data_IF_326849394311
#
_entry.id   IF_326849394311
#
_cell.length_a   1.000
_cell.length_b   1.000
_cell.length_c   1.000
_cell.angle_alpha   90.00
_cell.angle_beta   90.00
_cell.angle_gamma   90.00
#
_symmetry.space_group_name_H-M   'P 1'
#
loop_
_entity.id
_entity.type
_entity.pdbx_description
1 polymer ?
#
# COMPACT_ATOMS: atom_id res chain seq x y z
N UNK A 1 -53.05 -13.82 19.87
CA UNK A 1 -52.97 -12.17 18.94
C UNK A 1 -51.53 -12.30 18.89
N UNK A 2 -51.19 -11.92 17.86
CA UNK A 2 -50.09 -11.80 17.48
C UNK A 2 -49.81 -10.31 17.66
N UNK A 3 -48.89 -10.43 18.50
CA UNK A 3 -47.93 -8.61 18.67
C UNK A 3 -47.17 -8.57 18.09
N UNK A 4 -48.02 -6.91 17.66
CA UNK A 4 -47.12 -5.85 16.37
C UNK A 4 -45.92 -5.61 17.00
N UNK A 5 -44.72 -6.32 15.46
CA UNK A 5 -43.18 -5.87 15.91
C UNK A 5 -42.69 -4.84 16.34
N UNK A 6 -41.91 -4.70 17.05
CA UNK A 6 -40.97 -2.87 16.87
C UNK A 6 -39.98 -2.94 15.76
N UNK A 7 -39.10 -2.42 15.61
CA UNK A 7 -38.00 -1.99 14.36
C UNK A 7 -37.30 -2.65 15.87
N UNK A 8 -37.16 -2.33 16.88
CA UNK A 8 -35.98 -3.65 17.89
C UNK A 8 -35.81 -4.54 18.15
N UNK A 9 -37.09 -5.35 17.89
CA UNK A 9 -37.75 -6.40 17.88
C UNK A 9 -37.30 -7.59 16.50
N UNK A 10 -37.87 -6.50 15.47
CA UNK A 10 -37.36 -7.23 14.44
C UNK A 10 -35.88 -7.32 14.01
N UNK A 11 -35.10 -6.68 14.54
CA UNK A 11 -33.64 -6.84 14.59
C UNK A 11 -33.09 -7.44 15.20
N UNK A 12 -33.06 -7.40 16.61
CA UNK A 12 -33.48 -8.76 17.57
C UNK A 12 -33.51 -10.08 16.70
N UNK A 13 -34.62 -10.36 16.26
CA UNK A 13 -34.94 -11.64 15.63
C UNK A 13 -34.19 -11.82 14.51
N UNK A 14 -33.68 -10.95 13.78
CA UNK A 14 -32.94 -10.91 12.57
C UNK A 14 -31.60 -11.23 13.26
N UNK A 15 -30.83 -10.77 14.16
CA UNK A 15 -29.52 -11.18 14.16
C UNK A 15 -29.64 -12.38 15.20
N UNK A 16 -30.74 -12.99 15.65
CA UNK A 16 -30.58 -13.93 16.20
C UNK A 16 -30.53 -15.15 15.55
N UNK A 17 -30.91 -15.01 14.90
CA UNK A 17 -30.74 -16.05 13.49
C UNK A 17 -29.53 -16.32 12.55
N UNK A 18 -28.79 -15.16 13.28
CA UNK A 18 -27.26 -14.91 11.90
C UNK A 18 -26.29 -15.89 12.51
N UNK A 19 -25.31 -15.99 11.61
CA UNK A 19 -24.00 -16.55 12.06
C UNK A 19 -22.90 -15.90 11.74
N UNK A 20 -23.22 -14.36 11.34
CA UNK A 20 -22.40 -13.95 11.23
C UNK A 20 -22.95 -11.53 11.58
N UNK A 21 -21.97 -11.37 12.38
CA UNK A 21 -22.74 -9.39 11.98
C UNK A 21 -23.30 -9.39 10.45
N UNK A 22 -24.12 -8.38 10.34
CA UNK A 22 -24.65 -8.15 9.06
C UNK A 22 -24.81 -6.17 9.48
N UNK A 23 -24.78 -5.88 8.03
CA UNK A 23 -25.31 -4.76 7.54
C UNK A 23 -26.51 -4.20 7.85
N UNK A 24 -26.75 -3.12 7.71
CA UNK A 24 -28.33 -2.55 7.96
C UNK A 24 -29.11 -3.24 6.54
N UNK A 25 -28.29 -3.01 5.63
CA UNK A 25 -29.47 -3.42 4.01
C UNK A 25 -29.39 -4.91 4.32
N UNK A 26 -28.60 -5.95 4.54
CA UNK A 26 -28.75 -7.44 5.01
C UNK A 26 -29.71 -7.80 6.11
N UNK A 27 -29.46 -6.73 6.94
CA UNK A 27 -31.15 -7.17 8.11
C UNK A 27 -32.34 -6.51 7.60
N UNK A 28 -32.57 -5.52 7.16
CA UNK A 28 -33.63 -5.28 6.72
C UNK A 28 -34.31 -6.30 5.56
N UNK A 29 -33.37 -6.72 4.49
CA UNK A 29 -33.48 -7.72 3.50
C UNK A 29 -33.85 -9.11 3.81
N UNK A 30 -33.19 -9.78 5.13
CA UNK A 30 -33.59 -10.42 5.96
C UNK A 30 -35.04 -10.72 6.37
N UNK A 31 -35.28 -9.47 7.03
CA UNK A 31 -36.25 -9.15 7.43
C UNK A 31 -37.74 -9.65 6.42
N UNK A 32 -37.49 -8.75 5.34
CA UNK A 32 -38.02 -8.89 4.06
C UNK A 32 -38.97 -10.51 3.71
N UNK A 33 -37.58 -11.03 3.49
CA UNK A 33 -37.37 -13.02 3.34
C UNK A 33 -38.44 -13.18 4.35
N UNK A 34 -38.35 -12.97 5.54
CA UNK A 34 -38.72 -13.72 6.53
C UNK A 34 -40.31 -13.03 6.47
N UNK A 35 -40.87 -12.41 6.35
CA UNK A 35 -42.27 -11.07 6.44
C UNK A 35 -42.21 -10.66 7.88
N UNK A 36 -41.06 -10.36 8.44
CA UNK A 36 -41.24 -9.79 9.46
C UNK A 36 -41.94 -8.50 9.52
N UNK A 37 -41.34 -7.61 8.22
CA UNK A 37 -41.87 -6.03 7.86
C UNK A 37 -43.81 -6.03 7.71
N UNK A 38 -44.42 -7.64 8.02
CA UNK A 38 -45.80 -7.33 7.77
C UNK A 38 -46.33 -7.12 9.19
N UNK A 39 -45.36 -7.77 10.01
CA UNK A 39 -45.80 -7.89 11.81
C UNK A 39 -45.41 -6.63 12.47
N UNK A 40 -44.87 -5.65 12.09
CA UNK A 40 -44.25 -4.23 12.14
C UNK A 40 -45.66 -3.62 12.55
N UNK A 41 -45.59 -2.67 13.71
CA UNK A 41 -46.70 -1.82 14.25
C UNK A 41 -46.69 -0.59 13.10
N UNK A 42 -45.98 -0.26 12.37
CA UNK A 42 -45.79 0.81 10.78
C UNK A 42 -44.33 0.47 10.60
N UNK A 43 -44.86 0.73 9.03
CA UNK A 43 -43.53 1.13 8.41
C UNK A 43 -43.19 2.22 8.26
N UNK A 44 -42.19 2.69 7.94
CA UNK A 44 -41.80 3.97 7.79
C UNK A 44 -41.21 4.09 6.31
N UNK A 45 -41.61 5.48 5.90
CA UNK A 45 -41.00 5.65 4.49
C UNK A 45 -39.61 5.75 4.19
N UNK A 46 -38.82 5.09 5.01
CA UNK A 46 -37.29 4.70 5.34
C UNK A 46 -36.85 3.89 6.17
N UNK A 47 -37.27 2.78 5.94
CA UNK A 47 -37.24 1.57 7.07
C UNK A 47 -35.44 1.04 7.55
N UNK A 48 -34.63 1.11 6.47
CA UNK A 48 -33.38 1.01 6.87
C UNK A 48 -32.79 2.39 7.49
N UNK A 49 -33.08 3.63 7.54
CA UNK A 49 -32.49 4.63 8.20
C UNK A 49 -33.15 4.43 9.70
N UNK A 50 -34.58 4.30 10.03
CA UNK A 50 -34.89 3.82 11.19
C UNK A 50 -33.93 2.54 11.97
N UNK A 51 -33.52 1.83 11.27
CA UNK A 51 -33.21 0.63 11.87
C UNK A 51 -31.77 1.18 11.71
N UNK A 52 -31.20 1.97 11.20
CA UNK A 52 -29.43 2.86 11.70
C UNK A 52 -29.73 3.06 13.04
N UNK A 53 -30.78 4.17 12.53
CA UNK A 53 -30.58 4.95 14.16
C UNK A 53 -31.12 4.26 15.04
N UNK A 54 -31.99 3.22 15.26
CA UNK A 54 -31.99 2.29 16.73
C UNK A 54 -30.97 1.43 16.78
N UNK A 55 -30.17 0.99 15.99
CA UNK A 55 -28.77 -0.24 15.95
C UNK A 55 -27.60 0.99 17.00
N UNK A 56 -27.80 2.33 16.39
CA UNK A 56 -26.69 3.59 16.99
C UNK A 56 -26.86 3.96 18.50
N UNK A 57 -28.28 4.05 18.46
CA UNK A 57 -28.91 4.39 19.90
C UNK A 57 -28.96 3.73 21.10
N UNK A 58 -29.13 2.58 20.33
CA UNK A 58 -29.60 1.24 21.43
C UNK A 58 -28.61 0.22 22.13
N UNK A 59 -27.15 1.07 22.42
CA UNK A 59 -26.03 0.16 23.07
C UNK A 59 -26.77 -0.63 23.84
N UNK A 60 -27.20 -1.30 24.55
CA UNK A 60 -27.44 -2.39 25.42
C UNK A 60 -27.57 -3.30 24.90
N UNK A 61 -28.53 -3.31 23.76
CA UNK A 61 -28.71 -4.36 23.04
C UNK A 61 -27.87 -4.99 21.31
N UNK A 62 -27.15 -3.63 20.92
CA UNK A 62 -26.68 -4.16 19.91
C UNK A 62 -25.31 -3.26 20.02
N UNK A 63 -24.05 -4.44 19.40
CA UNK A 63 -22.58 -3.85 19.49
C UNK A 63 -22.17 -3.51 17.77
N UNK A 64 -21.49 -2.80 17.71
CA UNK A 64 -21.20 -2.18 16.40
C UNK A 64 -20.01 -2.86 15.95
N UNK A 65 -19.54 -4.44 15.26
CA UNK A 65 -18.48 -4.88 15.09
C UNK A 65 -17.64 -4.66 14.06
N UNK A 66 -17.68 -3.74 13.13
CA UNK A 66 -17.06 -3.23 12.05
C UNK A 66 -17.47 -1.82 11.53
N UNK A 67 -16.67 -1.12 10.86
CA UNK A 67 -16.55 0.15 10.40
C UNK A 67 -16.94 0.25 8.87
N UNK A 68 -16.23 -0.86 8.52
CA UNK A 68 -16.39 -0.82 6.34
C UNK A 68 -16.54 -2.17 6.38
N UNK A 69 -18.05 -2.98 5.67
CA UNK A 69 -19.34 -2.43 6.05
C UNK A 69 -19.44 -2.13 7.18
N UNK A 70 -19.94 -0.71 7.86
CA UNK A 70 -20.21 -0.81 9.01
C UNK A 70 -21.85 -2.08 9.52
N UNK A 71 -21.21 -3.05 10.20
CA UNK A 71 -22.07 -4.31 10.90
C UNK A 71 -22.12 -4.04 12.24
N UNK A 72 -23.37 -5.08 12.51
CA UNK A 72 -24.04 -5.09 14.09
C UNK A 72 -24.17 -6.33 14.57
N UNK A 73 -24.28 -6.80 15.64
CA UNK A 73 -24.30 -7.90 16.26
C UNK A 73 -25.02 -7.50 17.66
N UNK A 74 -25.82 -8.66 18.32
CA UNK A 74 -26.47 -8.63 19.58
C UNK A 74 -24.98 -8.60 20.68
N UNK A 75 -25.82 -7.91 21.60
CA UNK A 75 -24.81 -7.74 22.85
C UNK A 75 -24.60 -8.91 23.86
N UNK A 76 -25.90 -9.37 23.72
CA UNK A 76 -25.74 -10.71 24.10
C UNK A 76 -25.25 -12.16 23.75
N UNK A 77 -24.90 -11.69 22.72
CA UNK A 77 -24.52 -12.88 21.87
C UNK A 77 -22.41 -12.18 21.66
N UNK A 78 -22.21 -11.50 22.73
CA UNK A 78 -20.80 -10.66 22.41
C UNK A 78 -19.70 -11.93 22.39
N UNK A 79 -19.53 -12.81 23.45
CA UNK A 79 -18.80 -14.11 23.80
C UNK A 79 -18.32 -15.19 22.20
N UNK A 80 -19.69 -14.99 21.37
CA UNK A 80 -19.81 -15.95 20.06
C UNK A 80 -19.13 -14.94 18.99
N UNK A 81 -18.84 -13.89 19.02
CA UNK A 81 -17.78 -13.22 18.60
C UNK A 81 -16.06 -13.37 18.94
N UNK A 82 -16.26 -13.29 20.37
CA UNK A 82 -14.97 -13.95 20.47
C UNK A 82 -14.63 -14.71 19.91
N UNK A 83 -15.10 -15.85 19.70
CA UNK A 83 -14.90 -17.21 19.10
C UNK A 83 -15.28 -17.24 17.63
N UNK A 84 -15.47 -16.38 17.23
CA UNK A 84 -15.43 -15.89 15.81
C UNK A 84 -14.61 -15.53 15.14
N UNK A 85 -13.99 -14.19 16.13
CA UNK A 85 -12.57 -13.66 15.94
C UNK A 85 -11.36 -14.46 16.11
N UNK A 86 -11.32 -15.33 17.00
CA UNK A 86 -10.73 -16.99 17.38
C UNK A 86 -10.38 -17.71 16.37
N UNK A 87 -11.84 -17.67 15.84
CA UNK A 87 -12.18 -18.92 14.31
C UNK A 87 -11.83 -18.36 13.35
N UNK A 88 -11.60 -16.52 13.63
CA UNK A 88 -11.15 -15.87 12.16
C UNK A 88 -10.04 -15.38 12.17
N UNK A 89 -9.49 -15.27 13.30
CA UNK A 89 -8.06 -14.97 13.33
C UNK A 89 -7.40 -16.11 12.85
N UNK A 90 -7.63 -17.63 13.06
CA UNK A 90 -7.07 -18.76 12.77
C UNK A 90 -7.74 -19.09 11.31
N UNK A 91 -8.42 -18.37 10.17
CA UNK A 91 -9.01 -18.40 9.41
C UNK A 91 -8.91 -16.87 8.06
N UNK A 92 -8.32 -15.63 8.80
CA UNK A 92 -7.74 -14.87 8.46
C UNK A 92 -6.15 -14.97 8.40
N UNK A 93 -5.48 -15.94 9.11
CA UNK A 93 -4.23 -16.67 8.80
C UNK A 93 -4.60 -17.57 7.52
N UNK A 94 -5.73 -17.92 6.72
CA UNK A 94 -6.14 -18.13 5.30
C UNK A 94 -6.29 -16.31 4.92
N UNK A 95 -5.68 -15.50 4.97
CA UNK A 95 -5.24 -14.47 3.60
C UNK A 95 -4.31 -15.38 2.82
N UNK A 96 -4.93 -15.57 1.45
CA UNK A 96 -3.95 -16.30 0.80
C UNK A 96 -2.28 -16.38 0.93
N UNK A 97 -2.01 -16.94 1.10
CA UNK A 97 -0.61 -16.91 1.36
C UNK A 97 -0.30 -16.49 -0.28
N UNK A 98 0.26 -15.22 -0.45
CA UNK A 98 0.66 -15.03 -1.90
C UNK A 98 1.39 -15.97 -2.05
N UNK A 99 1.22 -16.29 -3.36
CA UNK A 99 2.26 -17.36 -3.85
C UNK A 99 3.92 -17.10 -4.10
N UNK A 100 3.79 -15.79 -3.43
CA UNK A 100 5.00 -14.83 -4.45
C UNK A 100 5.26 -13.97 -2.73
N UNK A 101 6.51 -13.17 -2.97
CA UNK A 101 7.32 -12.67 -2.21
C UNK A 101 7.40 -11.09 -2.06
N UNK A 102 7.32 -9.58 -1.73
CA UNK A 102 7.52 -8.67 -1.67
C UNK A 102 8.92 -8.57 -3.12
N UNK A 103 10.02 -9.45 -2.56
CA UNK A 103 11.19 -9.13 -3.84
C UNK A 103 10.73 -9.58 -4.99
N UNK A 104 9.89 -10.34 -4.94
CA UNK A 104 9.14 -11.57 -6.49
C UNK A 104 8.84 -9.94 -7.11
N UNK A 105 8.62 -8.95 -6.44
CA UNK A 105 7.65 -7.72 -7.54
C UNK A 105 8.77 -6.69 -8.08
N UNK A 106 10.05 -6.85 -7.23
CA UNK A 106 11.14 -5.86 -7.92
C UNK A 106 11.73 -5.73 -9.39
N UNK A 107 11.58 -6.94 -10.13
CA UNK A 107 11.49 -6.79 -11.63
C UNK A 107 10.84 -6.15 -11.94
N UNK A 108 9.71 -6.47 -11.59
CA UNK A 108 8.53 -5.54 -12.11
C UNK A 108 8.14 -4.43 -11.65
N UNK A 109 8.58 -3.58 -10.74
CA UNK A 109 8.45 -2.12 -10.24
C UNK A 109 9.79 -1.47 -10.70
N UNK A 110 10.82 -2.10 -11.30
CA UNK A 110 12.29 -1.40 -12.02
C UNK A 110 11.15 -1.31 -13.47
N UNK A 111 10.95 -2.44 -13.95
CA UNK A 111 10.61 -2.01 -15.08
C UNK A 111 9.88 -1.33 -15.17
N UNK A 112 8.89 -0.60 -14.42
CA UNK A 112 7.75 0.63 -14.94
C UNK A 112 8.33 1.51 -14.41
N UNK A 113 9.14 1.66 -13.41
CA UNK A 113 10.04 2.70 -12.60
C UNK A 113 11.24 3.56 -14.34
N UNK A 114 11.41 2.47 -15.16
CA UNK A 114 12.61 2.60 -16.08
C UNK A 114 11.39 3.31 -17.38
N UNK A 115 10.42 2.48 -17.71
CA UNK A 115 9.47 3.06 -18.54
C UNK A 115 8.51 3.89 -18.64
N UNK A 116 8.47 4.22 -17.81
CA UNK A 116 6.93 5.43 -17.10
C UNK A 116 7.84 6.96 -17.36
N UNK A 117 7.18 7.76 -18.34
CA UNK A 117 7.59 9.27 -18.54
C UNK A 117 8.04 10.03 -17.46
N UNK A 118 7.14 9.95 -16.50
CA UNK A 118 7.33 10.23 -14.80
C UNK A 118 8.36 10.22 -14.47
N UNK A 119 9.05 9.29 -14.44
CA UNK A 119 10.36 8.44 -13.85
C UNK A 119 11.90 8.74 -14.68
N UNK A 120 11.56 7.52 -15.48
CA UNK A 120 12.84 7.04 -16.48
C UNK A 120 14.04 7.01 -15.88
N UNK A 121 13.97 6.21 -14.08
CA UNK A 121 14.87 5.96 -13.95
C UNK A 121 15.66 4.48 -14.20
N UNK A 122 17.17 4.75 -13.52
CA UNK A 122 18.11 3.27 -13.99
C UNK A 122 17.99 2.96 -12.04
N UNK A 123 18.07 1.70 -11.72
CA UNK A 123 16.80 0.98 -10.49
C UNK A 123 18.10 0.05 -10.40
N UNK A 124 18.17 0.13 -8.62
CA UNK A 124 18.72 -0.77 -7.95
C UNK A 124 18.38 -1.26 -6.66
N UNK A 125 18.23 -2.51 -6.64
CA UNK A 125 17.47 -3.26 -5.69
C UNK A 125 18.40 -3.65 -4.01
N UNK A 126 18.26 -3.39 -3.11
CA UNK A 126 18.76 -3.39 -1.91
C UNK A 126 18.78 -4.23 -1.21
N UNK A 127 20.48 -4.99 -1.25
CA UNK A 127 19.82 -6.71 -0.46
C UNK A 127 19.81 -6.04 1.30
N UNK A 128 19.32 -5.82 1.83
CA UNK A 128 19.50 -5.40 3.45
C UNK A 128 20.19 -6.34 4.66
N UNK A 129 20.24 -7.60 3.61
CA UNK A 129 20.79 -8.64 4.43
C UNK A 129 22.72 -8.64 4.36
N UNK A 130 22.83 -8.00 3.23
CA UNK A 130 24.03 -7.64 3.00
C UNK A 130 24.71 -6.26 3.25
N UNK A 131 24.13 -6.00 4.48
CA UNK A 131 24.30 -4.66 5.38
C UNK A 131 25.40 -4.96 6.52
N UNK A 132 26.31 -4.39 6.90
CA UNK A 132 26.89 -4.32 7.97
C UNK A 132 26.13 -4.54 9.37
N UNK A 133 25.81 -5.29 10.19
CA UNK A 133 25.13 -5.42 11.62
C UNK A 133 25.37 -4.45 12.21
N UNK A 134 24.39 -3.23 12.98
CA UNK A 134 24.60 -3.00 14.32
C UNK A 134 24.02 -3.90 14.99
N UNK A 135 24.03 -2.95 16.36
CA UNK A 135 23.66 -3.78 17.74
C UNK A 135 22.33 -3.35 17.76
N UNK A 136 21.03 -4.50 18.00
CA UNK A 136 19.99 -4.49 18.98
C UNK A 136 18.93 -3.56 18.06
N UNK A 137 19.18 -3.97 16.74
CA UNK A 137 17.47 -3.21 15.76
C UNK A 137 18.22 -2.05 15.23
N UNK A 138 19.33 -1.45 15.62
CA UNK A 138 19.62 -0.07 15.04
C UNK A 138 19.40 0.01 13.39
N UNK A 139 19.53 -1.00 12.83
CA UNK A 139 19.81 -1.27 11.43
C UNK A 139 18.31 -1.79 10.71
N UNK A 140 16.95 -1.57 11.87
CA UNK A 140 15.82 -1.66 11.30
C UNK A 140 14.91 -0.95 10.29
N UNK A 141 15.15 -1.10 9.32
CA UNK A 141 14.20 0.01 8.36
C UNK A 141 14.93 1.13 7.81
N UNK A 142 16.30 1.00 7.94
CA UNK A 142 17.40 1.71 7.36
C UNK A 142 17.33 1.82 5.57
N UNK A 143 17.00 0.84 4.96
CA UNK A 143 17.21 0.35 3.90
C UNK A 143 15.75 0.19 3.08
N UNK A 144 15.26 1.13 1.75
CA UNK A 144 14.65 0.60 1.14
C UNK A 144 14.41 -0.59 0.34
N UNK A 145 13.74 -0.83 -0.40
CA UNK A 145 13.67 -2.17 -1.26
C UNK A 145 14.21 -2.11 -2.76
N UNK A 146 14.08 -0.80 -3.14
CA UNK A 146 14.70 0.04 -4.71
C UNK A 146 14.98 1.02 -4.48
N UNK A 147 16.17 1.67 -5.07
CA UNK A 147 16.73 2.83 -5.29
C UNK A 147 16.46 3.12 -6.53
N UNK A 148 16.63 4.27 -6.84
CA UNK A 148 16.55 5.13 -8.66
C UNK A 148 17.53 6.00 -8.31
N UNK A 149 17.86 6.58 -9.75
CA UNK A 149 18.68 7.73 -10.39
C UNK A 149 17.93 8.09 -11.32
N UNK A 150 17.58 9.40 -11.63
CA UNK A 150 17.45 10.21 -13.06
C UNK A 150 18.30 10.74 -13.32
N UNK A 151 18.67 10.11 -14.59
CA UNK A 151 19.89 11.31 -15.61
C UNK A 151 19.22 12.14 -16.50
N UNK A 152 19.65 13.35 -16.42
CA UNK A 152 18.93 14.46 -17.06
C UNK A 152 19.30 14.22 -19.34
N UNK A 153 20.66 13.16 -19.05
CA UNK A 153 20.81 12.84 -20.12
C UNK A 153 19.93 12.43 -21.51
N UNK A 154 18.76 11.69 -21.25
CA UNK A 154 17.96 11.45 -22.36
C UNK A 154 16.70 12.82 -22.57
N UNK A 155 16.69 13.64 -21.41
CA UNK A 155 15.68 14.67 -21.86
C UNK A 155 16.30 15.84 -22.84
N UNK A 156 17.74 16.38 -22.01
CA UNK A 156 18.31 17.57 -22.25
C UNK A 156 19.66 17.10 -23.05
N UNK A 157 19.73 18.08 -24.52
CA UNK A 157 21.29 18.37 -24.49
C UNK A 157 22.63 18.74 -23.72
N UNK A 158 23.16 18.26 -24.25
CA UNK A 158 25.24 18.48 -23.32
C UNK A 158 25.13 19.90 -23.33
N UNK A 159 24.98 20.95 -23.88
CA UNK A 159 25.19 22.35 -23.73
C UNK A 159 23.65 22.78 -22.56
N UNK A 160 22.58 22.44 -22.35
CA UNK A 160 21.64 22.40 -21.58
C UNK A 160 22.01 22.06 -20.23
N UNK A 161 22.77 20.77 -20.48
CA UNK A 161 23.06 19.84 -19.22
C UNK A 161 24.50 20.79 -18.11
N UNK A 162 25.48 21.34 -19.21
CA UNK A 162 26.27 21.95 -18.76
C UNK A 162 26.18 23.10 -18.55
N UNK A 163 25.00 23.89 -18.87
CA UNK A 163 24.70 25.12 -18.34
C UNK A 163 24.07 24.92 -16.54
N UNK A 164 23.38 23.58 -16.59
CA UNK A 164 22.65 23.47 -15.51
C UNK A 164 23.53 23.56 -14.26
N UNK A 165 24.84 22.77 -14.89
CA UNK A 165 25.93 22.97 -14.04
C UNK A 165 26.58 23.57 -13.64
N UNK A 166 26.73 24.85 -14.28
CA UNK A 166 27.43 25.89 -14.57
C UNK A 166 26.80 26.98 -13.28
N UNK A 167 25.26 26.83 -13.71
CA UNK A 167 24.45 27.42 -12.56
C UNK A 167 24.50 26.64 -11.38
N UNK A 168 24.68 25.92 -11.01
CA UNK A 168 24.51 25.03 -10.00
C UNK A 168 22.94 24.70 -10.02
N UNK A 169 22.33 24.16 -11.03
CA UNK A 169 21.24 23.58 -10.62
C UNK A 169 21.47 22.34 -10.74
N UNK A 170 20.69 21.20 -9.76
CA UNK A 170 20.82 20.33 -9.91
C UNK A 170 20.06 19.66 -10.80
N UNK A 171 20.55 18.97 -11.71
CA UNK A 171 19.29 17.49 -13.06
C UNK A 171 19.37 16.39 -12.58
N UNK A 172 19.90 15.95 -11.56
CA UNK A 172 19.93 14.40 -11.24
C UNK A 172 19.22 14.75 -10.13
N UNK A 173 18.04 13.67 -9.54
CA UNK A 173 17.38 13.04 -8.89
C UNK A 173 17.91 11.51 -8.26
N UNK A 174 17.73 11.44 -7.00
CA UNK A 174 18.08 10.21 -6.24
C UNK A 174 16.37 10.14 -6.00
N UNK A 175 16.06 8.63 -5.93
CA UNK A 175 14.43 8.23 -5.27
C UNK A 175 14.18 6.87 -4.50
N UNK A 176 13.68 6.90 -3.75
CA UNK A 176 13.24 5.47 -3.24
C UNK A 176 12.40 4.79 -3.20
N UNK A 177 12.11 3.73 -2.87
CA UNK A 177 10.75 2.96 -3.26
C UNK A 177 10.73 1.77 -2.15
N UNK A 178 9.47 1.57 -1.64
CA UNK A 178 8.85 0.59 -0.72
C UNK A 178 7.77 -0.03 -1.16
N UNK A 179 7.61 -1.57 -0.89
CA UNK A 179 7.15 -1.66 -1.52
C UNK A 179 6.37 -2.98 -0.52
N UNK A 180 5.24 -2.93 -0.86
CA UNK A 180 4.42 -3.67 0.01
C UNK A 180 2.92 -4.64 -1.26
N UNK A 181 2.86 -5.45 -0.90
CA UNK A 181 1.66 -6.50 -1.77
C UNK A 181 0.24 -6.15 -1.44
N UNK A 182 0.54 -5.52 -0.19
CA UNK A 182 -1.57 -5.20 0.42
C UNK A 182 -1.07 -4.04 1.59
N UNK A 183 -1.92 -3.01 1.28
CA UNK A 183 -2.38 -1.85 2.42
C UNK A 183 -3.41 -1.92 3.08
N UNK A 184 -3.83 -2.14 4.00
CA UNK A 184 -5.06 -1.47 5.03
C UNK A 184 -4.79 -0.82 6.18
N UNK A 185 -6.11 -0.63 7.39
CA UNK A 185 -5.68 -0.19 8.36
C UNK A 185 -5.01 -0.66 8.84
N UNK A 186 -4.84 -2.07 9.43
CA UNK A 186 -3.81 -2.59 10.57
C UNK A 186 -2.53 -2.58 9.82
N UNK A 187 -2.02 -2.64 9.00
CA UNK A 187 -0.76 -2.09 8.59
C UNK A 187 0.02 -0.63 8.28
N UNK A 188 -1.10 0.15 7.68
CA UNK A 188 -0.81 0.87 6.94
C UNK A 188 0.20 2.25 7.75
N UNK A 189 0.03 2.40 8.93
CA UNK A 189 0.89 3.07 9.98
C UNK A 189 2.63 3.06 10.00
N UNK A 190 2.47 1.28 9.68
CA UNK A 190 3.80 0.58 9.90
C UNK A 190 4.44 0.46 8.53
N UNK A 191 3.57 0.07 7.40
CA UNK A 191 4.43 0.82 6.24
C UNK A 191 4.74 1.65 5.52
N UNK A 192 4.07 2.83 6.00
CA UNK A 192 4.10 4.44 5.43
C UNK A 192 5.39 4.90 6.64
N UNK A 193 5.28 4.38 7.82
CA UNK A 193 6.84 5.02 8.57
C UNK A 193 7.96 4.17 8.22
N UNK A 194 7.87 2.66 7.95
CA UNK A 194 8.88 2.44 7.43
C UNK A 194 9.60 3.34 5.97
N UNK A 195 8.49 3.39 5.18
CA UNK A 195 9.06 4.26 3.89
C UNK A 195 9.80 5.48 4.45
N UNK A 196 8.87 6.23 5.18
CA UNK A 196 9.29 7.40 6.01
C UNK A 196 11.00 7.56 6.21
N UNK A 197 11.29 6.73 7.42
CA UNK A 197 12.49 5.84 8.03
C UNK A 197 13.32 6.08 6.95
N UNK A 198 13.40 4.83 5.93
CA UNK A 198 13.92 4.18 4.95
C UNK A 198 14.76 5.12 3.65
N UNK A 199 13.60 6.05 3.69
CA UNK A 199 14.01 7.39 2.35
C UNK A 199 14.33 8.45 3.02
N UNK A 200 14.68 9.01 4.07
CA UNK A 200 14.93 10.14 4.33
C UNK A 200 16.19 11.48 3.48
N UNK A 201 17.03 10.28 3.05
CA UNK A 201 18.17 10.61 2.42
C UNK A 201 17.75 10.53 0.72
N UNK A 202 16.88 10.48 0.27
CA UNK A 202 16.61 10.84 -1.50
C UNK A 202 15.76 11.83 -1.49
N UNK A 203 15.72 12.49 -3.03
CA UNK A 203 14.63 13.66 -3.31
C UNK A 203 13.38 13.16 -3.36
N UNK A 204 13.06 12.16 -3.50
CA UNK A 204 11.91 11.79 -3.42
C UNK A 204 11.28 10.11 -3.23
N UNK A 205 10.36 10.17 -2.23
CA UNK A 205 10.40 8.63 -1.87
C UNK A 205 8.52 8.19 -1.91
N UNK A 206 8.46 6.99 -2.21
CA UNK A 206 7.42 6.59 -2.63
C UNK A 206 7.41 4.85 -1.98
N UNK A 207 5.82 4.78 -1.35
CA UNK A 207 4.91 3.63 -0.97
C UNK A 207 4.29 2.88 -2.38
N UNK A 208 5.41 1.46 -2.39
CA UNK A 208 4.23 1.16 -3.40
C UNK A 208 3.36 0.08 -2.95
N UNK A 209 2.40 -0.03 -4.06
CA UNK A 209 1.27 -1.19 -3.08
C UNK A 209 0.66 -1.74 -4.67
N UNK A 210 0.96 -3.00 -4.21
CA UNK A 210 0.63 -4.21 -5.89
C UNK A 210 -1.00 -4.27 -5.53
N UNK A 211 -1.79 -4.81 -4.43
CA UNK A 211 -3.23 -4.86 -4.22
C UNK A 211 -3.96 -3.59 -4.12
N UNK A 212 -5.20 -3.57 -4.80
CA UNK A 212 -6.21 -2.31 -4.74
C UNK A 212 -6.32 -1.49 -2.77
N UNK A 213 -6.15 -0.24 -2.81
CA UNK A 213 -6.07 0.64 -2.01
C UNK A 213 -7.73 0.96 -1.59
N UNK A 214 -7.96 0.57 -0.54
CA UNK A 214 -9.58 1.51 -0.30
C UNK A 214 -9.62 2.87 -0.32
N UNK A 215 -10.88 3.42 -0.24
CA UNK A 215 -10.37 4.62 -0.36
C UNK A 215 -10.53 5.69 0.48
N UNK A 216 -10.47 4.95 1.74
CA UNK A 216 -10.25 5.59 3.13
C UNK A 216 -9.07 5.55 3.28
N UNK A 217 -8.29 4.11 3.21
CA UNK A 217 -7.00 4.18 3.33
C UNK A 217 -6.07 5.19 2.36
N UNK A 218 -6.82 5.43 1.16
CA UNK A 218 -6.00 6.38 0.42
C UNK A 218 -5.95 7.82 0.70
N UNK A 219 -7.39 7.67 1.41
CA UNK A 219 -7.85 9.35 1.90
C UNK A 219 -6.58 9.44 3.02
N UNK A 220 -6.11 8.64 4.43
CA UNK A 220 -5.19 8.80 5.07
C UNK A 220 -4.10 8.97 4.89
N UNK A 221 -3.42 8.21 3.87
CA UNK A 221 -2.61 8.28 2.80
C UNK A 221 -2.39 9.48 2.53
N UNK A 222 -3.21 9.85 2.10
CA UNK A 222 -2.99 11.87 1.55
C UNK A 222 -2.62 13.25 2.76
N UNK A 223 -3.34 12.20 3.73
CA UNK A 223 -3.27 13.30 5.14
C UNK A 223 -1.22 12.76 5.39
N UNK A 224 -1.34 11.70 5.88
CA UNK A 224 0.26 11.36 5.51
C UNK A 224 1.02 12.28 4.63
N UNK A 225 0.71 12.37 3.48
CA UNK A 225 1.84 12.78 2.56
C UNK A 225 1.92 14.15 3.07
N UNK A 226 1.05 15.02 3.07
CA UNK A 226 0.80 16.32 3.60
C UNK A 226 1.96 16.86 4.19
N UNK A 227 2.26 15.61 5.32
CA UNK A 227 3.33 16.12 6.48
C UNK A 227 4.66 15.12 6.33
N UNK A 228 4.71 14.46 5.52
CA UNK A 228 5.54 13.56 5.23
C UNK A 228 6.54 13.31 4.01
N UNK A 229 5.64 14.24 3.30
CA UNK A 229 5.91 13.84 1.74
C UNK A 229 5.98 12.79 0.92
N UNK A 230 5.61 11.73 1.06
CA UNK A 230 6.16 10.13 0.56
C UNK A 230 4.50 9.86 0.06
N UNK A 231 5.11 9.96 -1.43
CA UNK A 231 4.36 9.89 -2.95
C UNK A 231 3.76 8.06 -2.66
N UNK A 232 2.64 7.82 -4.10
CA UNK A 232 1.56 6.47 -3.24
C UNK A 232 1.58 5.75 -4.86
N UNK A 233 2.19 4.87 -5.05
CA UNK A 233 2.01 4.43 -6.22
C UNK A 233 1.37 3.01 -6.35
N UNK A 234 0.65 2.78 -7.19
CA UNK A 234 -0.74 1.41 -7.08
C UNK A 234 0.41 1.09 -8.63
N UNK A 235 1.08 -0.17 -8.36
CA UNK A 235 1.87 -1.34 -9.43
C UNK A 235 0.84 -2.08 -9.78
N UNK A 236 0.70 -2.05 -11.07
CA UNK A 236 -0.18 -3.50 -11.48
C UNK A 236 0.58 -4.06 -12.10
N UNK A 237 -0.14 -5.81 -12.35
CA UNK A 237 1.04 -6.72 -12.77
C UNK A 237 1.05 -6.21 -14.64
N UNK A 238 0.03 -5.74 -15.20
CA UNK A 238 0.40 -4.81 -16.72
C UNK A 238 0.52 -3.57 -16.49
N UNK A 239 2.17 -3.31 -16.34
CA UNK A 239 2.55 -1.74 -15.87
C UNK A 239 2.07 -0.77 -16.18
N UNK A 240 1.50 -0.69 -17.41
CA UNK A 240 0.83 -0.13 -18.22
C UNK A 240 -0.42 0.76 -17.81
N UNK A 241 -0.79 -0.04 -16.84
CA UNK A 241 -2.18 -0.07 -16.02
C UNK A 241 -1.90 0.70 -14.58
N UNK A 242 -0.19 0.56 -14.65
CA UNK A 242 0.18 1.34 -13.01
C UNK A 242 -0.27 2.68 -12.67
N UNK A 243 -0.27 3.42 -11.75
CA UNK A 243 -0.75 4.72 -11.83
C UNK A 243 0.26 5.20 -10.32
N UNK A 244 0.36 6.86 -10.27
CA UNK A 244 0.49 7.63 -9.17
C UNK A 244 -0.27 8.01 -8.56
N UNK A 245 -0.73 7.69 -7.56
CA UNK A 245 -2.24 8.20 -6.47
C UNK A 245 -2.27 8.93 -5.96
N UNK A 246 -0.71 9.33 -5.58
CA UNK A 246 -0.22 10.24 -4.78
C UNK A 246 1.51 10.90 -4.91
N UNK A 247 1.62 11.77 -5.18
CA UNK A 247 2.89 12.64 -5.84
C UNK A 247 3.47 12.79 -4.52
N UNK A 248 4.83 12.45 -4.81
CA UNK A 248 5.90 12.70 -3.71
C UNK A 248 6.18 13.92 -3.68
N UNK A 249 6.37 14.53 -2.29
CA UNK A 249 6.98 15.79 -2.36
C UNK A 249 8.81 15.93 -2.59
N UNK A 250 9.25 16.48 -3.34
CA UNK A 250 10.44 16.54 -3.52
C UNK A 250 11.41 17.43 -2.21
N UNK A 251 12.67 16.92 -1.93
CA UNK A 251 13.17 17.56 -0.71
C UNK A 251 14.85 17.22 -0.96
N UNK A 252 15.45 18.01 -0.54
CA UNK A 252 17.19 18.09 -0.39
C UNK A 252 17.51 16.95 0.08
N UNK A 253 18.74 16.24 -0.69
CA UNK A 253 19.12 15.12 0.05
C UNK A 253 19.62 15.13 1.53
N UNK A 254 19.57 14.19 2.28
CA UNK A 254 20.23 14.26 3.51
C UNK A 254 21.43 13.51 3.52
N UNK A 255 21.91 14.45 3.38
CA UNK A 255 24.42 14.11 3.06
C UNK A 255 24.00 12.88 4.38
N UNK A 256 23.90 13.29 5.19
CA UNK A 256 24.33 12.32 6.65
C UNK A 256 23.80 10.92 6.71
N UNK A 257 22.79 11.39 6.36
CA UNK A 257 22.20 9.75 6.07
C UNK A 257 22.78 9.14 4.67
N UNK A 258 22.77 9.59 4.10
CA UNK A 258 22.96 9.48 2.32
C UNK A 258 24.29 8.55 2.66
N UNK A 259 25.24 9.38 3.47
CA UNK A 259 27.06 8.86 3.87
C UNK A 259 27.11 6.96 4.79
N UNK A 260 25.80 7.50 5.55
CA UNK A 260 25.78 6.40 6.61
C UNK A 260 25.44 5.24 6.05
N UNK A 261 24.55 5.35 4.76
CA UNK A 261 23.98 4.29 3.77
C UNK A 261 25.36 3.47 3.38
N UNK A 262 25.77 4.74 2.50
CA UNK A 262 27.10 3.83 1.86
C UNK A 262 27.91 3.31 2.36
N UNK A 263 28.33 3.38 3.46
CA UNK A 263 29.53 2.94 4.91
C UNK A 263 28.89 1.81 5.06
N UNK A 264 27.71 1.14 5.38
CA UNK A 264 27.34 0.03 5.87
C UNK A 264 26.34 -1.08 4.86
N UNK A 265 26.05 -0.67 3.65
CA UNK A 265 25.44 -1.46 2.56
C UNK A 265 26.36 -1.61 1.21
N UNK A 266 26.59 -2.71 1.31
CA UNK A 266 28.00 -2.35 0.02
C UNK A 266 27.07 -2.21 -1.57
N UNK A 267 25.43 -2.54 -1.54
CA UNK A 267 24.91 -2.43 -2.60
C UNK A 267 24.02 -0.87 -3.09
N UNK A 268 24.57 -0.16 -2.10
CA UNK A 268 23.95 1.12 -2.12
C UNK A 268 25.49 1.84 -2.14
N UNK A 269 26.45 1.60 -1.40
CA UNK A 269 27.74 1.77 -2.17
C UNK A 269 28.17 1.91 -3.39
N UNK A 270 27.43 0.55 -4.20
CA UNK A 270 27.79 0.22 -5.23
C UNK A 270 26.94 1.12 -6.74
N UNK A 271 26.05 1.32 -6.13
CA UNK A 271 24.57 2.09 -6.57
C UNK A 271 25.43 3.45 -7.14
N UNK A 272 25.91 4.11 -5.75
CA UNK A 272 26.53 5.39 -5.54
C UNK A 272 27.84 5.42 -6.65
N UNK A 273 28.52 4.65 -6.20
CA UNK A 273 29.79 4.49 -7.22
C UNK A 273 29.45 4.43 -8.71
N UNK A 274 28.35 3.97 -9.41
CA UNK A 274 27.53 3.71 -10.38
C UNK A 274 27.50 4.74 -10.97
N UNK A 275 26.47 5.79 -10.27
CA UNK A 275 26.47 7.02 -10.43
C UNK A 275 27.28 7.74 -10.61
N UNK A 276 28.15 7.94 -10.35
CA UNK A 276 29.09 8.87 -9.84
C UNK A 276 30.65 8.76 -11.37
N UNK A 277 30.17 7.13 -11.64
CA UNK A 277 30.92 6.79 -13.13
C UNK A 277 29.90 6.93 -14.35
N UNK A 278 28.33 6.94 -14.21
CA UNK A 278 28.27 7.44 -15.17
C UNK A 278 27.89 8.90 -15.43
N UNK A 279 28.06 10.18 -14.38
CA UNK A 279 28.22 11.12 -14.65
C UNK A 279 29.51 11.80 -15.44
N UNK A 280 30.20 11.07 -14.91
CA UNK A 280 31.83 11.36 -15.61
C UNK A 280 31.92 11.07 -17.09
N UNK A 281 31.28 9.92 -17.37
CA UNK A 281 31.31 9.46 -18.77
C UNK A 281 29.99 10.65 -19.68
N UNK A 282 29.00 10.90 -19.47
CA UNK A 282 27.90 11.60 -19.44
C UNK A 282 27.11 10.73 -20.45
N UNK A 283 26.79 10.97 -21.63
CA UNK A 283 25.79 10.40 -22.52
C UNK A 283 26.33 9.36 -23.43
N UNK A 284 27.89 10.13 -23.80
CA UNK A 284 28.80 9.66 -24.91
C UNK A 284 28.72 8.38 -24.48
N UNK A 285 28.40 7.22 -23.49
CA UNK A 285 28.79 5.91 -23.27
C UNK A 285 28.22 5.50 -21.99
N UNK A 286 26.82 4.11 -22.21
CA UNK A 286 27.10 3.74 -20.97
C UNK A 286 27.77 2.89 -20.23
N UNK A 287 28.02 2.93 -18.77
CA UNK A 287 28.95 2.14 -18.39
C UNK A 287 28.18 0.68 -18.13
N UNK A 288 29.22 0.01 -17.88
CA UNK A 288 29.19 -1.12 -17.33
C UNK A 288 28.48 -1.29 -15.80
N UNK A 289 26.64 -0.67 -15.67
CA UNK A 289 26.61 -0.24 -14.39
C UNK A 289 25.68 -1.35 -13.80
N UNK A 290 25.61 -1.83 -12.63
CA UNK A 290 24.96 -3.18 -11.64
C UNK A 290 23.86 -2.24 -11.52
N UNK A 291 23.35 -1.46 -12.31
CA UNK A 291 21.60 -1.41 -12.10
C UNK A 291 20.78 -2.69 -12.63
N UNK A 292 19.90 -2.75 -12.27
CA UNK A 292 18.63 -3.92 -11.86
C UNK A 292 18.12 -3.88 -13.74
N UNK A 293 18.14 -5.27 -14.30
CA UNK A 293 18.20 -5.63 -15.77
C UNK A 293 16.45 -5.01 -15.87
N UNK A 294 16.19 -4.41 -17.02
CA UNK A 294 15.18 -4.18 -17.66
C UNK A 294 14.83 -5.70 -18.30
N UNK A 295 13.64 -6.25 -18.20
CA UNK A 295 13.26 -7.43 -18.74
C UNK A 295 12.34 -7.07 -19.70
N UNK A 296 12.10 -7.98 -21.15
CA UNK A 296 11.20 -7.40 -22.24
C UNK A 296 9.90 -7.85 -21.91
N UNK A 297 8.72 -7.72 -22.46
CA UNK A 297 7.63 -8.01 -22.05
C UNK A 297 7.60 -9.45 -22.23
N UNK A 298 7.70 -9.84 -23.46
CA UNK A 298 8.19 -11.64 -23.20
C UNK A 298 9.04 -12.47 -21.73
N UNK A 299 9.62 -11.70 -21.43
CA UNK A 299 10.54 -11.94 -19.98
C UNK A 299 9.59 -11.75 -18.91
N UNK A 300 9.38 -11.17 -18.89
CA UNK A 300 8.15 -10.43 -17.65
C UNK A 300 7.29 -11.19 -17.91
N UNK A 301 6.66 -11.26 -18.87
CA UNK A 301 5.39 -12.35 -18.46
C UNK A 301 5.60 -14.09 -18.05
N UNK A 302 7.09 -13.98 -18.70
CA UNK A 302 7.20 -15.26 -18.22
C UNK A 302 7.75 -15.26 -17.14
N UNK A 303 8.70 -14.26 -16.25
CA UNK A 303 8.36 -14.13 -15.03
C UNK A 303 7.48 -14.12 -13.77
N UNK A 304 6.64 -13.50 -14.41
CA UNK A 304 5.24 -13.28 -14.00
C UNK A 304 4.33 -14.57 -13.02
N UNK A 305 4.48 -15.33 -14.20
CA UNK A 305 3.91 -16.84 -14.59
C UNK A 305 4.75 -17.79 -13.68
N UNK A 306 6.43 -17.61 -13.83
CA UNK A 306 6.71 -18.85 -13.00
C UNK A 306 7.06 -18.47 -11.48
N UNK A 307 6.74 -16.90 -11.35
CA UNK A 307 6.68 -16.58 -9.53
C UNK A 307 5.15 -16.75 -9.52
N UNK A 308 4.16 -17.60 -9.67
CA UNK A 308 2.90 -17.13 -9.90
C UNK A 308 2.01 -15.97 -9.28
N UNK A 309 2.72 -15.01 -9.68
CA UNK A 309 2.06 -13.42 -9.87
C UNK A 309 0.69 -13.27 -10.81
N UNK A 310 0.68 -13.83 -11.76
CA UNK A 310 0.16 -14.04 -12.87
C UNK A 310 -0.32 -15.59 -12.56
N UNK A 311 -1.71 -15.67 -12.83
CA UNK A 311 -2.69 -16.80 -12.89
C UNK A 311 -1.77 -17.63 -14.34
N UNK A 312 -2.13 -19.14 -14.05
CA UNK A 312 -1.40 -19.79 -15.46
C UNK A 312 -2.45 -19.87 -16.31
#
# INVERSE_FOLDING_TARGET
MSGKLTYKELIIEVLKQTKKPLNVSEIWQKALEKGLDKKLSSIGQTPTQTIWNRLLTDKINFLKTSIKPTTFWLKERENELLKLDNKNEITNEKQEKNKFHERDLHPLLVKFLYENLDFNLNCKTIYHEQSKKGKGGEDKWNYPDIVGVYFPYDDYEKETITLLENIKQNSYKLFSFELKIALNFSNLKECYFQAVSNSSWANEDYLVVLQEIDSEVLSELRRLNQSFGIGVIKLEKDISNSQILISAKEKELDIQTLNMLINKNPNFKEFIDDINKQIKVGKEAKIQANFDEIKSDEEMEKYLKEKCILEK
#
